data_IF_469842162526
#
_entry.id   IF_469842162526
#
_cell.length_a   1.000
_cell.length_b   1.000
_cell.length_c   1.000
_cell.angle_alpha   90.00
_cell.angle_beta   90.00
_cell.angle_gamma   90.00
#
_symmetry.space_group_name_H-M   'P 1'
#
loop_
_entity.id
_entity.type
_entity.pdbx_description
1 polymer ?
#
# COMPACT_ATOMS: atom_id res chain seq x y z
N UNK A 1 -2.88 -16.31 -20.75
CA UNK A 1 -1.47 -16.12 -20.63
C UNK A 1 -1.65 -14.59 -20.92
N UNK A 2 -1.15 -13.93 -19.80
CA UNK A 2 -0.91 -12.02 -19.87
C UNK A 2 0.09 -12.13 -20.06
N UNK A 3 0.51 -11.86 -21.16
CA UNK A 3 1.77 -11.60 -21.87
C UNK A 3 2.57 -10.55 -21.31
N UNK A 4 1.41 -9.69 -20.46
CA UNK A 4 2.39 -8.65 -19.96
C UNK A 4 2.92 -8.23 -18.75
N UNK A 5 4.15 -8.37 -17.86
CA UNK A 5 4.27 -8.59 -16.32
C UNK A 5 3.56 -7.50 -15.82
N UNK A 6 3.47 -8.03 -14.42
CA UNK A 6 2.68 -7.15 -13.61
C UNK A 6 3.45 -5.86 -12.97
N UNK A 7 2.73 -5.38 -11.90
CA UNK A 7 3.82 -4.42 -11.87
C UNK A 7 5.05 -4.51 -10.59
N UNK A 8 4.74 -5.74 -10.15
CA UNK A 8 5.57 -6.34 -9.12
C UNK A 8 6.78 -7.35 -9.96
N UNK A 9 6.43 -7.66 -10.53
CA UNK A 9 7.64 -8.61 -12.05
C UNK A 9 8.00 -7.01 -12.06
N UNK A 10 7.45 -5.93 -12.84
CA UNK A 10 8.58 -4.74 -13.26
C UNK A 10 9.44 -4.30 -12.30
N UNK A 11 9.17 -3.69 -10.86
CA UNK A 11 9.74 -3.73 -10.06
C UNK A 11 10.89 -4.39 -9.74
N UNK A 12 10.29 -6.28 -9.85
CA UNK A 12 11.39 -6.96 -9.29
C UNK A 12 12.60 -6.61 -10.48
N UNK A 13 12.08 -6.97 -11.78
CA UNK A 13 13.11 -6.84 -12.82
C UNK A 13 14.75 -5.46 -12.85
N UNK A 14 14.02 -4.30 -12.26
CA UNK A 14 14.59 -3.60 -12.02
C UNK A 14 15.59 -3.21 -10.64
N UNK A 15 14.94 -3.85 -9.94
CA UNK A 15 15.75 -4.33 -8.77
C UNK A 15 16.81 -5.35 -9.17
N UNK A 16 17.05 -6.26 -9.81
CA UNK A 16 18.03 -7.52 -10.35
C UNK A 16 19.13 -6.45 -11.01
N UNK A 17 18.40 -5.72 -11.64
CA UNK A 17 19.58 -4.83 -12.54
C UNK A 17 20.35 -4.02 -11.80
N UNK A 18 19.56 -3.51 -11.01
CA UNK A 18 20.53 -2.54 -9.70
C UNK A 18 21.35 -3.34 -9.21
N UNK A 19 20.60 -4.23 -8.40
CA UNK A 19 21.62 -5.19 -7.28
C UNK A 19 22.88 -6.28 -8.43
N UNK A 20 22.60 -6.65 -9.27
CA UNK A 20 23.54 -7.97 -9.96
C UNK A 20 24.25 -7.17 -10.59
N UNK A 21 24.08 -5.93 -11.34
CA UNK A 21 24.65 -5.18 -12.55
C UNK A 21 25.12 -3.72 -12.42
N UNK A 22 24.30 -2.91 -11.49
CA UNK A 22 24.56 -1.46 -11.24
C UNK A 22 25.90 -1.40 -10.08
N UNK A 23 24.93 -2.00 -9.19
CA UNK A 23 25.65 -2.08 -8.03
C UNK A 23 27.03 -2.48 -8.20
N UNK A 24 27.45 -3.77 -8.48
CA UNK A 24 28.87 -3.93 -8.83
C UNK A 24 30.04 -3.28 -9.65
N UNK A 25 29.42 -2.79 -10.56
CA UNK A 25 29.66 -1.12 -11.86
C UNK A 25 29.84 -0.34 -11.53
N UNK A 26 29.08 0.39 -10.25
CA UNK A 26 29.21 1.86 -9.80
C UNK A 26 30.46 1.29 -8.36
N UNK A 27 31.06 2.51 -8.57
CA UNK A 27 31.61 3.12 -7.33
C UNK A 27 31.12 3.98 -6.79
N UNK A 28 32.07 4.51 -5.25
CA UNK A 28 31.58 5.55 -4.08
C UNK A 28 30.56 6.16 -4.13
N UNK A 29 29.71 6.86 -4.66
CA UNK A 29 28.44 7.72 -4.30
C UNK A 29 27.71 6.94 -4.93
N UNK A 30 27.71 7.14 -6.52
CA UNK A 30 26.66 5.89 -7.26
C UNK A 30 26.70 4.56 -6.77
N UNK A 31 27.43 4.17 -6.54
CA UNK A 31 26.98 2.76 -6.38
C UNK A 31 26.24 2.67 -4.90
N UNK A 32 26.51 3.56 -4.04
CA UNK A 32 25.74 3.85 -2.35
C UNK A 32 23.97 4.01 -3.20
N UNK A 33 24.07 4.95 -4.34
CA UNK A 33 22.39 5.58 -4.70
C UNK A 33 21.61 4.42 -5.29
N UNK A 34 22.33 3.64 -6.12
CA UNK A 34 22.27 2.37 -6.53
C UNK A 34 21.70 1.54 -5.92
N UNK A 35 22.51 1.47 -4.69
CA UNK A 35 22.10 -0.07 -3.53
C UNK A 35 20.61 0.67 -2.80
N UNK A 36 20.97 2.18 -2.44
CA UNK A 36 19.35 2.54 -2.37
C UNK A 36 18.30 2.36 -2.70
N UNK A 37 18.42 3.37 -3.94
CA UNK A 37 17.48 2.56 -5.04
C UNK A 37 16.41 1.20 -5.18
N UNK A 38 17.62 0.22 -4.93
CA UNK A 38 17.38 -0.83 -4.77
C UNK A 38 16.17 -1.45 -4.00
N UNK A 39 16.71 -1.08 -2.65
CA UNK A 39 16.18 -1.16 -1.52
C UNK A 39 14.63 -0.46 -1.22
N UNK A 40 14.61 0.69 -2.01
CA UNK A 40 13.66 1.32 -1.98
C UNK A 40 12.62 0.43 -2.95
N UNK A 41 13.04 0.30 -4.01
CA UNK A 41 12.07 -0.78 -4.92
C UNK A 41 11.54 -2.25 -4.30
N UNK A 42 12.19 -2.73 -3.16
CA UNK A 42 11.98 -4.01 -2.68
C UNK A 42 10.89 -3.06 -1.38
N UNK A 43 10.50 -2.15 -0.79
CA UNK A 43 9.82 -1.29 0.12
C UNK A 43 8.47 -1.28 -0.77
N UNK A 44 8.49 -0.77 -2.02
CA UNK A 44 7.27 -0.30 -2.92
C UNK A 44 6.71 -2.08 -3.34
N UNK A 45 7.30 -2.43 -3.26
CA UNK A 45 6.89 -3.85 -3.91
C UNK A 45 6.43 -4.65 -3.14
N UNK A 46 6.84 -4.70 -1.52
CA UNK A 46 6.32 -5.04 -0.54
C UNK A 46 4.93 -4.29 -0.34
N UNK A 47 5.13 -3.11 -0.29
CA UNK A 47 3.70 -2.11 0.02
C UNK A 47 2.59 -2.62 -0.86
N UNK A 48 2.94 -2.80 -2.50
CA UNK A 48 1.97 -3.07 -3.30
C UNK A 48 1.07 -4.83 -2.74
N UNK A 49 2.23 -5.40 -2.59
CA UNK A 49 1.53 -7.43 -2.20
C UNK A 49 0.57 -6.80 -1.07
N UNK A 50 1.26 -6.10 -0.36
CA UNK A 50 0.18 -6.26 0.86
C UNK A 50 -0.92 -5.07 0.91
N UNK A 51 -1.10 -4.41 -0.31
CA UNK A 51 -2.06 -3.19 -0.74
C UNK A 51 -3.44 -4.16 -0.12
N UNK A 52 -3.62 -5.37 -0.99
CA UNK A 52 -4.93 -5.80 -1.33
C UNK A 52 -5.54 -6.22 0.43
N UNK A 53 -5.01 -6.89 0.86
CA UNK A 53 -4.85 -7.40 2.20
C UNK A 53 -5.45 -6.36 3.11
N UNK A 54 -4.68 -4.82 3.08
CA UNK A 54 -4.54 -4.10 3.97
C UNK A 54 -6.11 -3.35 3.83
N UNK A 55 -6.36 -3.16 2.52
CA UNK A 55 -7.59 -2.62 2.12
C UNK A 55 -8.66 -3.43 2.73
N UNK A 56 -8.86 -4.92 2.63
CA UNK A 56 -9.87 -5.97 3.12
C UNK A 56 -9.92 -5.88 4.60
N UNK A 57 -9.37 -5.67 5.26
CA UNK A 57 -8.99 -5.60 7.08
C UNK A 57 -9.36 -4.05 7.14
N UNK A 58 -9.08 -2.77 6.39
CA UNK A 58 -9.39 -1.40 6.75
C UNK A 58 -11.27 -1.54 7.08
N UNK A 59 -11.19 -1.84 5.37
CA UNK A 59 -12.95 -1.77 5.21
C UNK A 59 -13.49 -2.66 6.23
N UNK A 60 -13.71 -3.65 6.58
CA UNK A 60 -14.22 -4.34 7.20
C UNK A 60 -14.01 -3.58 8.85
N UNK A 61 -12.83 -3.26 8.80
CA UNK A 61 -13.12 -2.22 10.46
C UNK A 61 -13.43 -1.30 10.74
N UNK A 62 -13.52 -0.67 9.25
CA UNK A 62 -14.84 0.68 9.49
C UNK A 62 -16.02 0.35 9.06
N UNK A 63 -16.40 -0.44 8.76
CA UNK A 63 -17.42 -1.22 8.08
C UNK A 63 -17.99 -1.82 9.62
N UNK A 64 -17.58 -2.19 10.69
CA UNK A 64 -17.85 -2.48 12.11
C UNK A 64 -17.89 -1.55 12.96
N UNK A 65 -17.11 -0.65 12.82
CA UNK A 65 -17.30 0.77 13.72
C UNK A 65 -18.32 1.72 13.41
N UNK A 66 -19.14 1.76 12.19
CA UNK A 66 -20.51 1.96 11.65
C UNK A 66 -21.30 1.60 11.38
N UNK A 67 -21.51 0.15 12.00
CA UNK A 67 -22.47 -0.76 11.77
C UNK A 67 -22.92 -1.17 10.74
N UNK A 68 -22.46 -1.03 9.55
CA UNK A 68 -22.13 -1.51 8.39
C UNK A 68 -21.88 -2.87 7.90
N UNK A 69 -22.86 -3.48 6.89
CA UNK A 69 -22.82 -4.92 6.86
C UNK A 69 -22.85 -5.25 5.47
N UNK A 70 -21.88 -6.10 4.68
CA UNK A 70 -21.57 -6.25 3.55
C UNK A 70 -20.49 -6.73 3.50
N UNK A 71 -19.96 -7.04 2.09
CA UNK A 71 -18.59 -7.61 1.55
C UNK A 71 -18.08 -6.80 0.33
N UNK A 72 -16.57 -5.87 0.47
CA UNK A 72 -16.06 -4.72 0.29
C UNK A 72 -16.53 -5.31 -1.29
N UNK A 73 -16.26 -3.92 -1.88
CA UNK A 73 -16.39 -3.77 -3.05
C UNK A 73 -15.51 -4.52 -3.72
N UNK A 74 -15.29 -5.09 -4.84
CA UNK A 74 -14.71 -6.05 -5.98
C UNK A 74 -13.73 -5.26 -6.39
N UNK A 75 -13.58 -3.99 -6.80
CA UNK A 75 -13.21 -2.86 -7.22
C UNK A 75 -12.32 -2.12 -6.24
N UNK A 76 -10.70 -2.49 -6.00
CA UNK A 76 -9.74 -1.78 -4.98
C UNK A 76 -9.95 -0.07 -5.16
N UNK A 77 -9.87 0.43 -6.60
CA UNK A 77 -10.51 1.95 -5.96
C UNK A 77 -11.99 2.05 -5.62
N UNK A 78 -12.71 1.76 -5.48
CA UNK A 78 -13.92 2.05 -4.72
C UNK A 78 -13.93 1.16 -3.40
N UNK A 79 -13.46 0.73 -2.82
CA UNK A 79 -12.57 0.14 -1.92
C UNK A 79 -11.99 1.25 -0.83
N UNK A 80 -11.18 1.57 -2.00
CA UNK A 80 -10.13 2.88 -0.95
C UNK A 80 -11.29 4.39 -0.87
N UNK A 81 -11.88 4.62 -2.00
CA UNK A 81 -12.97 5.59 -2.11
C UNK A 81 -13.58 5.70 -0.67
N UNK A 82 -14.54 4.35 -0.55
CA UNK A 82 -15.28 4.23 0.62
C UNK A 82 -14.57 4.44 2.21
N UNK A 83 -13.36 3.82 2.16
CA UNK A 83 -12.22 4.29 3.50
C UNK A 83 -12.14 5.14 3.80
N UNK A 84 -12.03 6.14 2.53
CA UNK A 84 -11.20 7.61 2.49
C UNK A 84 -12.68 8.13 3.27
N UNK A 85 -13.80 7.96 2.96
CA UNK A 85 -15.04 8.87 3.51
C UNK A 85 -15.55 8.47 4.53
N UNK A 86 -15.20 7.14 5.23
CA UNK A 86 -15.75 6.68 6.55
C UNK A 86 -14.36 7.51 7.36
N UNK A 87 -12.85 6.95 7.16
CA UNK A 87 -11.80 7.64 7.88
C UNK A 87 -12.32 9.58 7.90
N UNK A 88 -12.69 10.03 6.88
CA UNK A 88 -13.09 11.52 7.26
C UNK A 88 -14.63 11.65 8.02
N UNK A 89 -15.28 11.08 8.08
CA UNK A 89 -16.38 11.27 8.98
C UNK A 89 -16.08 10.61 10.44
N UNK A 90 -15.27 9.41 10.80
CA UNK A 90 -14.68 9.23 11.69
C UNK A 90 -14.19 10.66 12.85
N UNK A 91 -13.12 10.92 11.71
CA UNK A 91 -12.62 12.07 12.56
C UNK A 91 -13.32 13.08 12.40
N UNK A 92 -14.40 13.20 11.66
CA UNK A 92 -15.74 14.07 12.59
C UNK A 92 -16.02 13.97 13.76
N UNK A 93 -16.24 12.89 13.82
CA UNK A 93 -16.97 12.14 15.09
C UNK A 93 -15.96 12.47 16.23
N UNK A 94 -15.02 11.55 16.10
CA UNK A 94 -13.58 12.56 17.29
C UNK A 94 -13.98 13.50 17.25
N UNK A 95 -13.33 14.53 16.23
CA UNK A 95 -13.23 15.82 16.87
C UNK A 95 -14.52 16.28 17.51
N UNK A 96 -15.75 16.35 17.39
CA UNK A 96 -16.95 16.47 17.73
C UNK A 96 -17.03 15.79 19.73
N UNK A 97 -16.31 14.67 19.66
CA UNK A 97 -16.10 14.02 21.18
C UNK A 97 -17.01 13.12 21.21
N UNK A 98 -17.30 12.55 19.96
CA UNK A 98 -18.69 11.28 19.80
C UNK A 98 -17.50 10.47 20.77
N UNK A 99 -16.58 10.00 20.39
CA UNK A 99 -15.68 8.98 21.32
C UNK A 99 -14.91 9.15 22.32
N UNK A 100 -15.35 10.46 22.56
CA UNK A 100 -14.40 11.09 24.56
C UNK A 100 -15.58 10.17 25.72
N UNK A 101 -16.56 9.71 25.75
CA UNK A 101 -16.88 9.02 26.63
C UNK A 101 -16.57 7.81 26.60
N UNK A 102 -16.21 6.78 25.85
CA UNK A 102 -15.99 6.12 25.40
C UNK A 102 -17.04 4.50 25.44
N UNK A 103 -16.98 3.28 25.66
CA UNK A 103 -17.81 2.25 26.01
C UNK A 103 -17.47 2.20 27.57
#
# INVERSE_FOLDING_TARGET
MNDRPDRGELLEAVRRFLADEAVPALGGHLGYQARVAANVLAIVAREIEFEAVDLDSEWRGLAALFDLHGEPPTDAAEVRSEIQAWNDALGERIRAGDADAGP
#
